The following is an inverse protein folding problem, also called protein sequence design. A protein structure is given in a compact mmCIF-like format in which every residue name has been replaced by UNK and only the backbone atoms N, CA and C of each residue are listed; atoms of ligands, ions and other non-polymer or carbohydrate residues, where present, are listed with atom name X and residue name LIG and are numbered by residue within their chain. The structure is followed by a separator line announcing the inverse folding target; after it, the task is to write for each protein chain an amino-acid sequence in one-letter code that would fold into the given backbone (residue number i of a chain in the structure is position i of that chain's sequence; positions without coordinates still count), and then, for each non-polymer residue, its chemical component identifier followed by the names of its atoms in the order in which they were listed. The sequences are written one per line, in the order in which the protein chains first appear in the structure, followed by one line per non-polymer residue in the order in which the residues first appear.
data_IF_868526189545
#
_entry.id   IF_868526189545
#
_cell.length_a   1.000
_cell.length_b   1.000
_cell.length_c   1.000
_cell.angle_alpha   90.00
_cell.angle_beta   90.00
_cell.angle_gamma   90.00
#
_symmetry.space_group_name_H-M   'P 1'
#
loop_
_entity.id
_entity.type
_entity.pdbx_description
1 polymer ?
#
# COMPACT_ATOMS: atom_id res chain seq x y z
N UNK A 1 2.29 8.90 -20.44
CA UNK A 1 3.03 8.48 -20.73
C UNK A 1 3.90 8.61 -21.12
N UNK A 2 5.35 8.77 -20.86
CA UNK A 2 6.35 9.74 -21.62
C UNK A 2 7.66 8.63 -21.04
N UNK A 3 8.74 8.94 -21.53
CA UNK A 3 9.95 8.72 -21.00
C UNK A 3 10.92 9.36 -20.26
N UNK A 4 10.89 8.68 -19.08
CA UNK A 4 11.48 9.14 -18.21
C UNK A 4 13.21 8.94 -17.79
N UNK A 5 14.06 9.68 -18.06
CA UNK A 5 15.44 9.61 -17.78
C UNK A 5 15.44 8.54 -16.79
N UNK A 6 16.15 7.01 -17.14
CA UNK A 6 16.88 6.42 -16.00
C UNK A 6 15.63 5.62 -15.40
N UNK A 7 14.41 5.78 -15.81
CA UNK A 7 12.93 5.00 -15.07
C UNK A 7 12.20 4.16 -16.12
N UNK A 8 12.63 4.34 -17.61
CA UNK A 8 12.02 3.60 -18.53
C UNK A 8 10.53 4.57 -18.62
N UNK A 9 9.60 4.12 -19.11
CA UNK A 9 8.36 4.70 -19.23
C UNK A 9 7.56 5.00 -17.61
N UNK A 10 7.20 5.86 -17.86
CA UNK A 10 6.57 6.90 -16.61
C UNK A 10 5.22 7.34 -16.46
N UNK A 11 4.36 7.62 -16.06
CA UNK A 11 2.93 8.84 -15.78
C UNK A 11 3.36 9.56 -15.23
N UNK A 12 2.76 10.97 -15.97
CA UNK A 12 2.65 12.06 -15.77
C UNK A 12 1.46 13.03 -15.12
N UNK A 13 0.61 13.35 -14.65
CA UNK A 13 -0.22 13.91 -14.48
C UNK A 13 0.00 15.05 -15.78
N UNK A 14 -1.61 15.24 -16.27
CA UNK A 14 -2.30 16.31 -17.63
C UNK A 14 -2.88 17.17 -17.20
N UNK A 15 -2.69 17.61 -15.85
CA UNK A 15 -4.25 18.16 -15.33
C UNK A 15 -3.78 18.01 -13.64
N UNK A 16 -3.92 19.52 -13.34
CA UNK A 16 -4.21 18.93 -11.53
C UNK A 16 -4.91 17.67 -11.27
N UNK A 17 -4.41 16.55 -10.40
CA UNK A 17 -5.40 15.43 -9.86
C UNK A 17 -5.67 15.86 -8.00
N UNK A 18 -6.97 16.37 -7.39
CA UNK A 18 -6.97 16.15 -5.85
C UNK A 18 -6.57 15.35 -4.85
N UNK A 19 -6.43 15.28 -4.09
CA UNK A 19 -6.54 13.89 -3.30
C UNK A 19 -7.65 13.48 -2.93
N UNK A 20 -7.41 12.19 -3.05
CA UNK A 20 -8.59 10.96 -2.66
C UNK A 20 -9.09 10.81 -4.02
N UNK A 21 -8.34 11.69 -5.31
CA UNK A 21 -9.36 10.84 -6.86
C UNK A 21 -8.96 9.69 -7.07
N UNK A 22 -9.56 8.74 -7.57
CA UNK A 22 -9.47 8.08 -8.66
C UNK A 22 -8.32 8.11 -10.19
N UNK A 23 -7.42 7.77 -9.81
CA UNK A 23 -6.09 7.86 -11.10
C UNK A 23 -7.17 7.05 -11.88
N UNK A 24 -6.79 5.87 -11.90
CA UNK A 24 -7.12 4.91 -12.52
C UNK A 24 -7.55 3.31 -11.89
N UNK A 25 -8.64 2.75 -12.60
CA UNK A 25 -9.00 1.54 -12.22
C UNK A 25 -8.68 0.58 -13.49
N UNK A 26 -7.70 -0.69 -13.68
CA UNK A 26 -7.44 -1.47 -14.53
C UNK A 26 -7.77 -2.95 -13.81
N UNK A 27 -8.66 -3.60 -15.18
CA UNK A 27 -8.71 -4.97 -15.31
C UNK A 27 -7.30 -5.79 -15.69
N UNK A 28 -6.84 -6.83 -14.95
CA UNK A 28 -6.18 -7.61 -15.24
C UNK A 28 -6.07 -8.43 -16.63
N UNK A 29 -4.73 -7.90 -17.83
CA UNK A 29 -3.91 -8.59 -18.24
C UNK A 29 -4.54 -9.73 -18.95
N UNK A 30 -3.62 -10.75 -17.65
CA UNK A 30 -3.66 -12.13 -17.28
C UNK A 30 -3.32 -12.04 -15.40
N UNK A 31 -4.06 -12.74 -14.73
CA UNK A 31 -3.93 -13.22 -13.66
C UNK A 31 -3.21 -15.01 -13.91
N UNK A 32 -2.62 -15.21 -12.34
CA UNK A 32 -2.13 -16.31 -12.32
C UNK A 32 -2.12 -16.88 -10.55
N UNK A 33 -2.89 -18.11 -10.13
CA UNK A 33 -2.29 -18.43 -8.76
C UNK A 33 -0.86 -19.07 -8.38
N UNK A 34 -0.30 -19.11 -7.13
CA UNK A 34 0.95 -19.61 -6.95
C UNK A 34 0.63 -21.13 -7.02
N UNK A 35 1.97 -21.69 -7.02
CA UNK A 35 3.08 -21.60 -7.83
C UNK A 35 3.18 -20.58 -8.97
N UNK A 36 3.67 -19.63 -9.10
CA UNK A 36 4.42 -18.99 -10.70
C UNK A 36 5.23 -19.54 -11.03
N UNK A 37 5.68 -20.41 -12.27
CA UNK A 37 6.22 -21.05 -13.29
C UNK A 37 6.23 -20.67 -14.68
N UNK A 38 7.22 -20.95 -15.09
CA UNK A 38 7.19 -20.16 -17.06
C UNK A 38 5.88 -21.08 -18.11
N UNK A 39 5.56 -22.54 -17.69
CA UNK A 39 4.84 -22.79 -18.18
C UNK A 39 3.37 -22.51 -17.78
N UNK A 40 3.13 -22.24 -16.63
CA UNK A 40 1.77 -21.43 -16.68
C UNK A 40 1.76 -20.09 -17.04
N UNK A 41 2.37 -19.27 -16.88
CA UNK A 41 2.85 -17.67 -17.63
C UNK A 41 2.57 -17.81 -19.49
N UNK A 42 3.18 -18.63 -19.77
CA UNK A 42 3.13 -19.18 -21.27
C UNK A 42 1.48 -19.56 -21.36
N UNK A 43 0.89 -20.62 -21.05
CA UNK A 43 -0.29 -21.12 -21.31
C UNK A 43 -1.61 -19.93 -21.16
N UNK A 44 -0.74 -18.91 -20.10
CA UNK A 44 -1.52 -17.89 -20.22
C UNK A 44 -1.87 -16.82 -20.72
N UNK A 45 -0.30 -16.61 -21.67
CA UNK A 45 0.55 -15.81 -22.48
C UNK A 45 -0.74 -16.16 -24.40
N UNK A 46 -0.54 -17.33 -23.85
CA UNK A 46 -0.93 -18.37 -25.46
C UNK A 46 -2.48 -18.19 -25.95
N UNK A 47 -3.20 -17.79 -24.71
CA UNK A 47 -4.62 -17.30 -24.95
C UNK A 47 -5.11 -15.86 -24.89
N UNK A 48 -4.24 -15.12 -25.09
CA UNK A 48 -3.95 -13.79 -25.89
C UNK A 48 -3.81 -13.37 -26.79
N UNK A 49 -4.86 -12.13 -27.48
CA UNK A 49 -4.23 -11.81 -28.65
C UNK A 49 -2.69 -11.31 -29.15
N UNK A 50 -2.19 -11.77 -30.32
CA UNK A 50 -0.70 -10.88 -30.42
C UNK A 50 -0.82 -9.61 -29.72
N UNK A 51 -2.00 -8.53 -29.90
CA UNK A 51 -1.85 -7.37 -29.78
C UNK A 51 -1.52 -7.15 -27.99
N UNK A 52 -1.74 -8.31 -27.49
CA UNK A 52 -2.08 -8.22 -25.78
C UNK A 52 -0.79 -8.96 -25.58
N UNK A 53 0.00 -9.62 -26.29
CA UNK A 53 1.27 -10.00 -26.00
C UNK A 53 2.20 -9.26 -25.95
N UNK A 54 1.73 -8.55 -27.25
CA UNK A 54 3.16 -7.39 -27.49
C UNK A 54 3.05 -7.06 -26.36
N UNK A 55 1.68 -6.27 -25.79
CA UNK A 55 2.20 -5.27 -24.79
C UNK A 55 2.64 -5.64 -23.36
N UNK A 56 2.24 -7.17 -23.18
CA UNK A 56 3.28 -8.24 -22.22
C UNK A 56 4.08 -8.20 -22.16
N UNK A 57 4.77 -8.55 -23.61
CA UNK A 57 6.14 -8.31 -23.89
C UNK A 57 7.20 -6.63 -23.85
N UNK A 58 6.23 -5.69 -23.70
CA UNK A 58 6.65 -4.72 -23.71
C UNK A 58 6.98 -3.81 -22.05
N UNK A 59 6.34 -4.22 -21.59
CA UNK A 59 6.52 -4.45 -20.53
C UNK A 59 8.29 -4.29 -19.36
N UNK A 60 8.74 -4.40 -18.85
CA UNK A 60 10.08 -4.23 -18.11
C UNK A 60 10.40 -5.43 -17.38
N UNK A 61 11.92 -5.41 -17.90
CA UNK A 61 11.82 -7.53 -16.94
C UNK A 61 13.23 -6.42 -16.62
N UNK A 62 13.31 -6.42 -14.65
CA UNK A 62 13.93 -6.52 -14.25
C UNK A 62 14.69 -7.74 -13.83
N UNK A 63 14.56 -8.96 -14.03
CA UNK A 63 15.23 -10.56 -13.61
C UNK A 63 15.86 -10.66 -14.89
N UNK A 64 16.35 -9.85 -16.08
CA UNK A 64 17.41 -10.58 -17.17
C UNK A 64 17.85 -11.51 -16.67
N UNK A 65 18.31 -12.49 -17.38
CA UNK A 65 19.11 -13.15 -17.29
C UNK A 65 19.34 -14.20 -16.06
N UNK A 66 18.24 -13.96 -15.07
CA UNK A 66 18.16 -14.68 -14.09
C UNK A 66 16.67 -15.76 -14.00
N UNK A 67 15.60 -14.96 -15.42
CA UNK A 67 14.70 -16.06 -15.83
C UNK A 67 14.69 -16.09 -16.88
N UNK A 68 13.26 -16.78 -17.74
CA UNK A 68 13.36 -16.69 -19.42
C UNK A 68 12.37 -15.30 -19.26
N UNK A 69 12.41 -14.53 -20.26
CA UNK A 69 11.59 -13.20 -20.44
C UNK A 69 10.14 -13.25 -19.91
N UNK A 70 8.95 -14.23 -20.20
CA UNK A 70 8.35 -14.28 -19.44
C UNK A 70 7.73 -14.47 -18.20
N UNK A 71 8.76 -15.05 -17.80
CA UNK A 71 8.36 -15.74 -16.44
C UNK A 71 9.05 -14.06 -15.74
N UNK A 72 10.48 -13.55 -16.05
CA UNK A 72 10.82 -12.65 -15.63
C UNK A 72 10.26 -11.41 -15.82
N UNK A 73 9.34 -10.87 -16.78
CA UNK A 73 8.56 -10.13 -16.95
C UNK A 73 7.26 -10.24 -15.59
N UNK A 74 6.70 -11.07 -15.65
CA UNK A 74 5.56 -11.43 -15.02
C UNK A 74 6.28 -11.13 -12.93
N UNK A 75 7.44 -11.80 -12.70
CA UNK A 75 7.85 -11.39 -11.44
C UNK A 75 8.09 -10.14 -11.14
N UNK A 76 8.50 -9.24 -12.10
CA UNK A 76 8.72 -7.76 -12.23
C UNK A 76 7.56 -6.90 -12.24
N UNK A 77 6.50 -7.21 -12.28
CA UNK A 77 5.36 -6.51 -13.05
C UNK A 77 3.93 -6.84 -12.19
N UNK A 78 3.94 -7.85 -11.93
CA UNK A 78 2.68 -8.53 -11.26
C UNK A 78 2.35 -8.35 -9.83
N UNK A 79 1.61 -7.27 -9.23
CA UNK A 79 1.56 -6.92 -7.96
C UNK A 79 0.32 -8.25 -7.52
N UNK A 80 0.18 -8.63 -5.92
CA UNK A 80 -0.40 -9.28 -5.52
C UNK A 80 -2.05 -9.05 -5.73
N UNK A 81 -3.03 -9.98 -5.81
CA UNK A 81 -4.37 -9.35 -6.41
C UNK A 81 -5.16 -10.34 -4.81
N UNK A 82 -5.06 -9.18 -3.83
CA UNK A 82 -5.66 -9.11 -2.46
C UNK A 82 -4.91 -9.07 -1.49
N UNK A 83 -5.27 -9.64 0.25
CA UNK A 83 -4.16 -8.82 1.11
C UNK A 83 -2.80 -9.48 0.75
N UNK A 84 -1.82 -9.22 0.56
CA UNK A 84 -0.32 -9.74 1.07
C UNK A 84 0.37 -8.77 1.80
N UNK A 85 0.69 -9.75 2.79
CA UNK A 85 1.75 -9.17 3.85
C UNK A 85 2.87 -10.13 4.58
N UNK A 86 3.57 -10.04 3.56
CA UNK A 86 4.99 -11.38 3.47
C UNK A 86 5.40 -11.19 5.12
N UNK A 87 5.59 -10.38 5.65
CA UNK A 87 6.21 -10.00 7.18
C UNK A 87 5.41 -11.21 7.74
N UNK A 88 3.64 -11.13 7.94
CA UNK A 88 3.14 -12.03 8.61
C UNK A 88 2.68 -13.13 7.82
N UNK A 89 3.76 -13.91 6.78
CA UNK A 89 3.32 -14.82 6.14
C UNK A 89 2.43 -14.88 5.55
N UNK A 90 1.69 -13.71 5.29
CA UNK A 90 0.35 -14.03 4.34
C UNK A 90 0.75 -12.95 2.75
N UNK A 91 0.22 -14.70 2.14
CA UNK A 91 0.27 -14.53 0.51
C UNK A 91 -0.51 -14.48 -0.39
N UNK A 92 -1.18 -13.75 -0.85
CA UNK A 92 -2.50 -13.10 -1.91
C UNK A 92 -1.94 -14.70 -2.63
N UNK A 93 -3.38 -15.27 -3.19
CA UNK A 93 -3.45 -16.43 -3.92
C UNK A 93 -2.85 -16.35 -5.33
N UNK A 94 -3.19 -15.15 -5.25
CA UNK A 94 -2.88 -14.56 -7.12
C UNK A 94 -2.33 -13.53 -6.95
N UNK A 95 -1.48 -13.41 -7.95
CA UNK A 95 -0.86 -12.07 -8.45
C UNK A 95 -1.25 -11.86 -9.98
N UNK A 96 -1.40 -10.15 -11.04
CA UNK A 96 -1.89 -10.16 -12.11
C UNK A 96 -1.34 -9.31 -12.91
N UNK A 97 -1.08 -9.07 -14.22
CA UNK A 97 -0.33 -7.77 -14.74
C UNK A 97 -1.31 -6.63 -15.35
N UNK A 98 -1.22 -5.77 -14.93
CA UNK A 98 -1.47 -4.41 -15.42
C UNK A 98 -0.87 -3.63 -16.24
N UNK A 99 -1.24 -3.53 -17.58
CA UNK A 99 -0.46 -2.47 -18.50
C UNK A 99 -0.25 -1.57 -18.27
N UNK A 100 -1.08 -0.40 -17.76
CA UNK A 100 -1.15 0.49 -17.67
C UNK A 100 -0.66 0.77 -16.10
N UNK A 101 -0.89 0.10 -15.15
CA UNK A 101 -0.40 0.19 -13.76
C UNK A 101 1.01 -0.23 -13.69
N UNK A 102 1.49 -0.99 -14.28
CA UNK A 102 2.93 -1.58 -14.32
C UNK A 102 4.01 -0.35 -15.08
N UNK A 103 3.37 1.18 -15.47
CA UNK A 103 4.03 2.25 -15.72
C UNK A 103 3.85 3.18 -14.45
N UNK A 104 3.67 3.05 -13.22
CA UNK A 104 3.52 3.69 -11.91
C UNK A 104 5.00 3.28 -11.42
N UNK A 105 5.55 4.48 -11.62
CA UNK A 105 7.26 4.00 -11.04
C UNK A 105 7.23 4.29 -9.66
N UNK A 106 8.32 3.60 -9.29
CA UNK A 106 8.42 3.78 -7.36
C UNK A 106 9.21 5.23 -7.00
N UNK A 107 8.63 5.70 -5.95
CA UNK A 107 9.06 6.50 -5.12
C UNK A 107 9.00 6.25 -3.62
N UNK A 108 9.89 6.76 -2.76
CA UNK A 108 9.97 6.92 -1.31
C UNK A 108 8.96 7.56 -0.73
N UNK A 109 8.52 8.61 -1.88
CA UNK A 109 6.98 9.65 -1.52
C UNK A 109 6.19 9.70 -2.37
N UNK A 110 5.64 8.37 -2.44
CA UNK A 110 4.67 7.58 -3.55
C UNK A 110 3.23 9.36 -3.27
N UNK A 111 3.20 9.89 -4.49
CA UNK A 111 1.54 10.67 -4.16
C UNK A 111 0.77 9.86 -4.75
N UNK A 112 0.98 8.53 -5.31
CA UNK A 112 -0.30 7.34 -5.79
C UNK A 112 -0.41 6.27 -5.08
N UNK A 113 -1.41 5.96 -4.60
CA UNK A 113 -1.51 4.53 -4.04
C UNK A 113 -2.34 3.57 -4.67
N UNK A 114 -1.56 2.11 -4.25
CA UNK A 114 -2.52 0.74 -5.50
C UNK A 114 -2.98 0.06 -4.45
N UNK A 115 -4.36 -0.44 -5.43
CA UNK A 115 -5.27 -1.66 -4.06
C UNK A 115 -5.67 -2.24 -5.31
N UNK A 116 -5.72 -3.69 -4.64
CA UNK A 116 -6.69 -4.72 -5.84
C UNK A 116 -8.13 -4.40 -5.09
N UNK A 117 -9.16 -3.86 -5.17
CA UNK A 117 -10.77 -4.08 -4.98
C UNK A 117 -11.16 -5.25 -5.50
N UNK A 118 -11.36 -6.02 -4.98
CA UNK A 118 -11.92 -8.01 -4.71
C UNK A 118 -13.06 -7.39 -5.78
N UNK A 119 -14.00 -6.97 -5.13
CA UNK A 119 -15.28 -6.89 -5.67
C UNK A 119 -15.36 -6.00 -7.16
N UNK A 120 -14.63 -5.41 -7.07
CA UNK A 120 -14.25 -5.01 -9.19
C UNK A 120 -13.02 -5.74 -10.02
N UNK A 121 -12.65 -6.52 -9.14
CA UNK A 121 -11.49 -7.78 -9.98
C UNK A 121 -10.43 -6.46 -10.70
N UNK A 122 -10.44 -5.47 -10.04
CA UNK A 122 -9.65 -4.36 -10.66
C UNK A 122 -8.41 -3.51 -9.73
N UNK A 123 -7.34 -3.41 -10.43
CA UNK A 123 -6.51 -2.66 -9.76
C UNK A 123 -7.04 -1.22 -9.30
N UNK A 124 -6.54 -0.63 -8.64
CA UNK A 124 -7.53 1.07 -8.06
C UNK A 124 -5.82 1.67 -7.97
N UNK A 125 -5.74 2.41 -8.63
CA UNK A 125 -4.71 3.88 -8.55
C UNK A 125 -5.29 4.95 -7.69
N UNK A 126 -5.81 5.50 -6.60
CA UNK A 126 -5.65 6.94 -5.48
C UNK A 126 -5.11 7.86 -5.17
N UNK A 127 -4.49 9.17 -5.57
CA UNK A 127 -4.40 10.09 -5.42
C UNK A 127 -4.00 10.15 -3.65
N UNK A 128 -2.67 10.01 -3.19
CA UNK A 128 -2.80 10.44 -1.42
C UNK A 128 -2.36 11.53 -1.55
N UNK A 129 -2.22 12.35 -2.10
CA UNK A 129 -1.76 13.84 -1.78
C UNK A 129 -2.74 14.49 -3.34
N UNK A 130 -2.58 16.21 -3.40
CA UNK A 130 -2.85 16.70 -4.57
C UNK A 130 -1.93 16.65 -5.17
N UNK A 131 -2.06 16.27 -6.68
CA UNK A 131 -0.84 16.13 -7.35
C UNK A 131 -1.20 17.54 -8.65
N UNK A 132 0.54 18.28 -9.08
CA UNK A 132 0.19 19.27 -9.95
C UNK A 132 0.68 18.66 -11.62
N UNK A 133 -0.22 19.41 -12.23
CA UNK A 133 0.13 19.24 -13.72
C UNK A 133 1.69 19.15 -14.32
N UNK A 134 1.94 17.33 -14.41
CA UNK A 134 3.63 17.30 -15.24
C UNK A 134 3.91 16.51 -13.83
N UNK A 135 3.73 16.82 -12.92
CA UNK A 135 4.43 15.86 -11.83
C UNK A 135 4.08 14.45 -12.05
N UNK A 136 4.92 13.73 -11.89
CA UNK A 136 5.13 11.96 -12.42
C UNK A 136 4.24 11.45 -11.57
N UNK A 137 3.36 10.91 -11.44
CA UNK A 137 2.55 9.65 -10.58
C UNK A 137 3.48 8.54 -10.37
N UNK A 138 3.97 8.11 -8.88
CA UNK A 138 4.68 7.03 -8.34
C UNK A 138 3.64 6.48 -7.76
N UNK A 139 3.76 5.19 -7.16
CA UNK A 139 3.56 4.08 -6.25
C UNK A 139 4.97 4.14 -5.38
N UNK A 140 5.02 3.20 -4.30
CA UNK A 140 5.76 2.14 -3.78
C UNK A 140 5.51 0.91 -3.87
N UNK A 141 7.19 0.41 -4.77
CA UNK A 141 7.16 -0.94 -4.61
C UNK A 141 7.59 -1.86 -4.13
N UNK A 142 7.76 -1.27 -2.72
CA UNK A 142 8.61 -1.84 -1.58
C UNK A 142 7.91 -2.08 -0.14
N UNK A 143 8.08 -2.27 0.69
CA UNK A 143 8.06 -2.08 2.28
C UNK A 143 8.14 -0.46 1.97
N UNK A 144 7.61 0.69 2.23
CA UNK A 144 7.62 2.02 2.87
C UNK A 144 8.92 2.20 4.09
N UNK A 145 8.74 0.83 5.43
CA UNK A 145 9.74 0.83 6.46
C UNK A 145 10.51 0.57 6.55
N UNK A 146 11.38 -0.11 5.59
CA UNK A 146 12.80 -0.70 5.46
C UNK A 146 13.65 0.48 4.83
N UNK A 147 14.97 0.01 5.58
CA UNK A 147 15.57 1.15 6.13
C UNK A 147 16.17 1.15 4.44
N UNK A 148 16.87 2.38 4.44
CA UNK A 148 17.68 2.59 2.91
C UNK A 148 18.33 1.48 2.06
N UNK A 149 19.36 1.02 3.53
CA UNK A 149 20.14 0.10 2.35
C UNK A 149 19.38 -1.46 2.19
N UNK A 150 18.29 -2.03 2.80
CA UNK A 150 17.41 -2.91 2.02
C UNK A 150 16.69 -2.47 0.77
N UNK A 151 15.76 -1.03 0.79
CA UNK A 151 15.42 -0.87 -0.23
C UNK A 151 15.71 -0.28 -1.48
N UNK A 152 17.36 -0.05 -1.12
CA UNK A 152 18.22 0.01 -1.86
C UNK A 152 18.88 -1.31 -2.87
N UNK A 153 19.43 -1.89 -1.92
CA UNK A 153 19.29 -3.39 -2.24
C UNK A 153 18.13 -4.23 -3.14
N UNK A 154 16.70 -3.92 -2.87
CA UNK A 154 15.94 -4.35 -3.56
C UNK A 154 15.64 -3.36 -4.79
N UNK A 155 16.21 -2.16 -5.28
CA UNK A 155 16.18 -1.10 -6.32
C UNK A 155 17.12 -0.93 -6.84
N UNK A 156 18.36 -1.83 -7.20
CA UNK A 156 19.92 -1.31 -6.80
C UNK A 156 19.85 -1.87 -8.59
N UNK A 157 19.50 -2.96 -9.27
CA UNK A 157 19.03 -3.52 -10.33
C UNK A 157 18.65 -2.09 -11.08
N UNK A 158 18.11 -1.28 -10.49
CA UNK A 158 17.28 0.01 -12.01
C UNK A 158 17.51 1.02 -11.34
N UNK A 159 17.42 1.72 -9.67
CA UNK A 159 17.16 3.22 -9.91
C UNK A 159 18.33 3.74 -8.53
N UNK A 160 19.09 5.37 -9.43
CA UNK A 160 19.16 6.45 -8.69
C UNK A 160 18.33 7.24 -7.61
N UNK A 161 18.34 7.45 -6.27
CA UNK A 161 18.37 8.09 -5.43
C UNK A 161 19.32 8.93 -4.77
N UNK A 162 18.63 10.07 -4.82
CA UNK A 162 19.73 11.35 -4.62
C UNK A 162 19.80 11.70 -3.33
N UNK A 163 20.62 12.60 -2.27
CA UNK A 163 21.10 12.35 -1.01
C UNK A 163 20.16 13.36 0.00
N UNK A 164 19.64 13.00 1.04
CA UNK A 164 18.99 13.32 1.87
C UNK A 164 19.02 12.50 3.29
N UNK A 165 19.93 12.04 3.65
CA UNK A 165 20.41 10.34 4.41
C UNK A 165 20.33 9.71 5.57
N UNK A 166 20.83 11.03 6.49
CA UNK A 166 20.68 10.38 7.99
C UNK A 166 19.71 10.05 8.73
N UNK A 167 18.83 11.70 8.95
CA UNK A 167 17.43 11.30 9.98
C UNK A 167 16.20 10.68 9.35
N UNK A 168 16.08 10.74 8.33
CA UNK A 168 15.10 10.75 7.19
C UNK A 168 15.03 8.53 7.42
N UNK A 169 16.71 8.15 7.54
CA UNK A 169 16.19 6.69 7.78
C UNK A 169 16.25 6.13 9.20
N UNK A 170 16.91 7.30 9.90
CA UNK A 170 16.31 7.12 11.39
C UNK A 170 15.02 7.26 11.78
N UNK A 171 14.17 7.80 11.16
CA UNK A 171 12.84 8.10 11.83
C UNK A 171 11.87 7.18 10.98
N UNK A 172 12.27 6.50 9.61
CA UNK A 172 12.14 5.13 8.95
C UNK A 172 12.09 4.42 9.81
N UNK A 173 13.54 3.71 9.91
CA UNK A 173 13.91 2.55 11.27
C UNK A 173 12.66 2.36 12.53
N UNK A 174 13.27 4.02 13.01
CA UNK A 174 11.76 4.08 14.27
C UNK A 174 10.44 3.78 13.88
N UNK A 175 9.78 4.24 12.50
CA UNK A 175 8.67 4.00 12.46
C UNK A 175 8.52 2.59 12.20
N UNK A 176 9.60 1.48 11.47
CA UNK A 176 9.18 0.25 11.46
C UNK A 176 9.38 -0.66 13.01
N UNK A 177 10.05 -0.20 13.68
CA UNK A 177 10.44 -0.59 14.82
C UNK A 177 8.99 -0.40 15.88
N UNK A 178 8.31 0.89 15.69
CA UNK A 178 7.17 1.06 16.33
C UNK A 178 6.21 0.03 15.70
N UNK A 179 5.84 -0.05 14.56
CA UNK A 179 4.82 -1.10 14.38
C UNK A 179 4.71 -2.91 14.89
N UNK A 180 6.19 -3.04 14.78
CA UNK A 180 6.03 -4.12 15.37
C UNK A 180 5.90 -4.15 16.62
N UNK A 181 6.00 -3.31 17.57
CA UNK A 181 5.94 -3.09 18.79
C UNK A 181 4.61 -2.69 19.24
N UNK A 182 3.51 -1.92 18.41
CA UNK A 182 2.33 -1.89 18.41
C UNK A 182 1.14 -3.16 18.04
N UNK A 183 1.76 -3.88 17.26
CA UNK A 183 1.44 -5.94 17.26
C UNK A 183 1.40 -6.25 18.36
N UNK A 184 2.47 -6.14 19.37
CA UNK A 184 2.51 -6.64 20.42
C UNK A 184 2.45 -6.05 21.71
N UNK A 185 1.28 -4.78 21.51
CA UNK A 185 0.53 -4.12 22.62
C UNK A 185 -0.61 -4.52 22.90
N UNK A 186 -1.25 -5.74 22.54
CA UNK A 186 -2.50 -6.50 22.91
C UNK A 186 -3.18 -6.33 24.37
N UNK A 187 -2.55 -6.64 25.03
CA UNK A 187 -2.67 -6.94 26.85
C UNK A 187 -2.10 -5.03 27.47
N UNK A 188 -1.89 -3.90 26.57
CA UNK A 188 -1.05 -2.85 27.20
C UNK A 188 -1.43 -2.01 26.23
N UNK A 189 -3.65 -1.43 26.09
CA UNK A 189 -3.67 -0.36 25.14
C UNK A 189 -3.49 0.55 25.43
N UNK A 190 -3.28 0.80 26.49
CA UNK A 190 -2.59 2.49 27.06
C UNK A 190 -1.27 3.28 26.05
N UNK A 191 -0.05 1.73 26.23
CA UNK A 191 1.03 2.12 25.96
C UNK A 191 0.89 1.89 24.25
N UNK A 192 0.42 0.85 23.44
CA UNK A 192 -0.17 0.48 22.29
C UNK A 192 -0.81 2.69 21.59
N UNK A 193 -1.62 2.83 22.24
CA UNK A 193 -2.28 4.34 21.63
C UNK A 193 -0.94 5.31 21.82
N UNK A 194 -0.22 5.32 22.85
CA UNK A 194 1.11 6.22 23.21
C UNK A 194 2.47 5.59 21.40
N UNK A 195 2.30 4.75 21.60
CA UNK A 195 3.33 4.09 20.25
C UNK A 195 2.46 4.52 18.64
N UNK A 196 1.35 4.37 18.59
CA UNK A 196 0.55 4.50 17.56
C UNK A 196 1.03 6.37 17.18
N UNK A 197 0.44 7.07 18.25
CA UNK A 197 0.83 8.32 18.31
C UNK A 197 2.10 8.80 18.04
N UNK A 198 3.16 8.60 18.47
CA UNK A 198 4.77 8.51 18.16
C UNK A 198 4.44 8.09 16.72
N UNK A 199 4.31 7.03 15.96
CA UNK A 199 4.23 6.65 14.41
C UNK A 199 3.63 7.87 13.41
N UNK A 200 2.58 7.96 14.30
CA UNK A 200 1.52 9.06 13.14
C UNK A 200 2.56 10.42 13.23
N UNK A 201 3.63 10.64 14.33
CA UNK A 201 3.88 11.94 14.03
C UNK A 201 5.12 11.81 13.30
N UNK A 202 5.96 10.44 13.72
CA UNK A 202 7.01 10.42 12.43
C UNK A 202 7.04 10.17 11.36
N UNK A 203 5.46 10.17 10.88
CA UNK A 203 4.89 9.83 9.21
C UNK A 203 4.54 11.26 8.81
N UNK A 204 3.99 11.90 9.76
CA UNK A 204 3.71 13.30 9.33
C UNK A 204 4.92 14.06 9.18
N UNK A 205 6.37 14.45 9.76
CA UNK A 205 7.80 14.40 9.66
C UNK A 205 8.15 13.72 8.68
N UNK A 206 8.04 12.68 7.95
CA UNK A 206 8.07 11.87 6.58
C UNK A 206 7.61 12.27 5.30
N UNK A 207 6.34 13.22 5.91
CA UNK A 207 5.43 13.51 4.36
C UNK A 207 5.08 11.79 4.31
N UNK A 208 4.66 10.92 5.08
CA UNK A 208 4.10 9.57 4.44
C UNK A 208 2.92 9.51 5.69
N UNK A 209 2.24 10.25 6.17
CA UNK A 209 1.04 10.41 6.84
C UNK A 209 0.08 9.55 6.07
N UNK A 210 -0.18 9.96 5.06
CA UNK A 210 -1.34 9.98 3.79
C UNK A 210 -0.57 8.45 3.35
N UNK A 211 0.37 7.42 3.55
CA UNK A 211 0.57 6.19 3.46
C UNK A 211 0.07 4.99 4.09
N UNK A 212 -0.19 5.33 5.33
CA UNK A 212 -0.68 4.22 6.09
C UNK A 212 -2.14 4.33 7.04
N UNK A 213 -3.05 4.19 6.38
CA UNK A 213 -4.00 3.55 7.49
C UNK A 213 -4.17 3.15 8.74
N UNK A 214 -3.40 2.24 8.59
CA UNK A 214 -3.48 0.88 9.44
C UNK A 214 -3.14 1.44 10.86
N UNK A 215 -2.42 2.53 11.17
CA UNK A 215 -2.34 3.15 12.55
C UNK A 215 -3.44 3.18 13.35
N UNK A 216 -4.52 4.24 12.52
CA UNK A 216 -5.51 4.54 12.86
C UNK A 216 -6.61 3.46 13.36
N UNK A 217 -6.44 2.16 12.60
CA UNK A 217 -7.38 1.05 13.17
C UNK A 217 -6.68 0.23 14.01
N UNK A 218 -5.45 0.07 14.44
CA UNK A 218 -4.97 -0.38 15.72
C UNK A 218 -5.35 0.59 17.04
N UNK A 219 -5.44 1.95 16.87
CA UNK A 219 -5.63 2.79 17.81
C UNK A 219 -6.96 2.64 18.12
N UNK A 220 -7.60 2.34 17.43
CA UNK A 220 -9.41 1.94 17.58
C UNK A 220 -9.47 0.57 18.06
N UNK A 221 -8.53 -0.19 17.54
CA UNK A 221 -8.64 -1.71 18.30
C UNK A 221 -8.58 -1.81 19.88
N UNK A 222 -7.01 -1.08 19.99
CA UNK A 222 -6.71 -0.60 21.56
C UNK A 222 -8.37 -0.01 22.46
N UNK A 223 -8.63 0.89 22.05
CA UNK A 223 -9.60 1.58 22.18
C UNK A 223 -11.05 0.62 22.88
N UNK A 224 -11.39 0.00 21.91
CA UNK A 224 -12.36 -0.93 21.56
C UNK A 224 -12.26 -2.33 22.64
N UNK A 225 -11.17 -2.55 23.00
CA UNK A 225 -10.93 -3.78 23.62
C UNK A 225 -10.77 -3.75 25.49
N UNK A 226 -10.57 -1.41 25.76
CA UNK A 226 -11.01 -1.52 27.07
C UNK A 226 -12.44 -0.65 26.91
N UNK A 227 -13.65 -1.33 25.92
CA UNK A 227 -15.09 -0.28 25.74
C UNK A 227 -14.88 1.20 26.13
N UNK A 228 -13.98 1.71 25.78
CA UNK A 228 -13.66 3.35 25.07
C UNK A 228 -14.57 3.51 23.91
N UNK A 229 -15.67 3.45 23.87
CA UNK A 229 -16.52 4.11 22.73
C UNK A 229 -16.12 5.56 22.14
N UNK A 230 -15.85 6.40 23.03
CA UNK A 230 -15.80 8.05 22.80
C UNK A 230 -14.63 7.78 21.82
N UNK A 231 -13.59 7.54 22.14
CA UNK A 231 -12.06 7.57 21.58
C UNK A 231 -12.27 6.57 20.55
N UNK A 232 -12.66 5.01 20.54
CA UNK A 232 -12.90 4.36 19.40
C UNK A 232 -13.52 4.95 18.12
N UNK A 233 -15.00 5.64 18.53
CA UNK A 233 -15.66 6.67 17.19
C UNK A 233 -14.48 7.31 16.47
N UNK A 234 -14.56 8.01 17.37
CA UNK A 234 -12.98 8.96 17.17
C UNK A 234 -11.31 8.74 15.92
N UNK A 235 -11.10 7.54 16.81
CA UNK A 235 -10.20 6.44 15.61
C UNK A 235 -10.58 6.03 14.62
N UNK A 236 -11.56 5.19 14.48
CA UNK A 236 -12.07 4.82 13.67
C UNK A 236 -12.71 5.88 12.20
N UNK A 237 -13.22 6.66 12.38
CA UNK A 237 -13.35 7.95 11.66
C UNK A 237 -12.31 8.81 11.13
N UNK A 238 -11.07 8.49 11.60
CA UNK A 238 -9.62 8.63 10.84
C UNK A 238 -9.10 7.83 10.16
N UNK A 239 -9.06 6.61 10.72
CA UNK A 239 -9.43 5.40 10.10
C UNK A 239 -9.75 5.15 8.75
N UNK A 240 -11.45 5.59 8.60
CA UNK A 240 -12.34 5.87 7.37
C UNK A 240 -11.85 6.59 6.68
N UNK A 241 -11.85 7.51 6.89
CA UNK A 241 -10.97 9.04 6.67
C UNK A 241 -9.97 8.71 5.13
N UNK A 242 -8.62 8.11 6.22
CA UNK A 242 -7.75 7.72 5.02
C UNK A 242 -7.86 6.52 4.37
N UNK A 243 -8.51 5.48 5.01
CA UNK A 243 -8.99 4.64 3.67
C UNK A 243 -9.62 4.65 2.58
N UNK A 244 -10.40 5.79 2.42
CA UNK A 244 -11.31 6.35 1.67
C UNK A 244 -10.55 6.76 0.84
N UNK A 245 -9.44 7.85 0.91
CA UNK A 245 -8.55 8.79 -0.04
C UNK A 245 -7.80 7.97 0.01
N UNK A 246 -7.05 6.55 0.08
CA UNK A 246 -5.80 5.77 -0.20
C UNK A 246 -6.51 4.66 -1.06
N UNK A 247 -7.64 3.97 -0.68
CA UNK A 247 -8.19 2.55 -1.46
C UNK A 247 -9.32 2.89 -2.07
N UNK A 248 -10.13 4.16 -1.77
CA UNK A 248 -11.61 4.69 -2.25
C UNK A 248 -12.59 4.00 -0.79
N UNK A 249 -13.78 5.19 -1.42
CA UNK A 249 -14.20 4.58 -0.09
C UNK A 249 -15.54 3.68 -0.56
N UNK A 250 -15.91 2.76 -1.57
CA UNK A 250 -15.94 1.67 -1.74
C UNK A 250 -14.90 0.44 -1.46
N UNK A 251 -13.74 0.62 -0.83
CA UNK A 251 -12.98 -0.46 -0.70
C UNK A 251 -13.85 -1.51 0.86
N UNK A 252 -13.16 -2.25 0.65
CA UNK A 252 -13.65 -3.32 1.94
C UNK A 252 -13.27 -2.45 2.96
N UNK A 253 -12.09 -2.27 3.52
CA UNK A 253 -11.53 -1.16 4.24
C UNK A 253 -12.64 -0.57 5.15
N UNK A 254 -12.65 0.95 3.93
CA UNK A 254 -13.69 1.44 3.92
C UNK A 254 -15.21 1.63 4.67
N UNK A 255 -15.45 0.58 3.67
CA UNK A 255 -16.97 -0.20 4.16
C UNK A 255 -16.77 -0.30 5.52
N UNK A 256 -15.64 -1.61 6.13
CA UNK A 256 -15.78 -1.78 7.29
C UNK A 256 -15.43 -1.10 8.61
N UNK A 257 -14.62 -0.10 7.99
CA UNK A 257 -14.97 1.23 8.74
C UNK A 257 -15.72 1.94 9.29
N UNK A 258 -16.63 2.14 8.16
CA UNK A 258 -17.89 2.60 8.28
C UNK A 258 -19.35 2.07 9.11
N UNK A 259 -18.73 0.66 9.05
CA UNK A 259 -19.69 -0.57 9.89
C UNK A 259 -19.35 0.46 11.29
N UNK A 260 -17.86 0.21 11.53
CA UNK A 260 -17.38 0.24 12.76
C UNK A 260 -17.97 1.82 13.79
N UNK A 261 -17.81 2.84 12.51
CA UNK A 261 -18.10 4.20 13.29
C UNK A 261 -20.02 4.56 13.79
N UNK A 262 -20.84 3.08 13.07
CA UNK A 262 -21.97 3.00 13.32
C UNK A 262 -22.33 2.71 15.02
N UNK A 263 -21.47 1.58 15.01
CA UNK A 263 -21.43 1.02 16.29
C UNK A 263 -20.38 -0.07 16.55
N UNK A 264 -19.06 0.36 17.36
CA UNK A 264 -17.84 -0.10 17.59
C UNK A 264 -18.02 -1.56 18.71
N UNK A 265 -19.43 -1.59 19.10
CA UNK A 265 -19.28 -2.86 20.15
C UNK A 265 -19.51 -3.90 18.66
N UNK A 266 -19.56 -3.96 17.13
CA UNK A 266 -19.41 -4.73 16.02
C UNK A 266 -18.12 -5.58 16.20
N UNK A 267 -16.97 -4.72 16.70
CA UNK A 267 -15.48 -5.40 16.34
C UNK A 267 -15.53 -6.29 17.69
N UNK A 268 -14.83 -7.61 16.60
CA UNK A 268 -15.02 -8.84 18.09
C UNK A 268 -14.10 -8.42 19.57
N UNK A 269 -13.19 -7.72 19.27
CA UNK A 269 -12.48 -6.96 20.60
C UNK A 269 -13.10 -6.57 21.25
N UNK A 270 -14.49 -5.61 21.46
CA UNK A 270 -15.20 -5.38 22.20
C UNK A 270 -15.36 -5.84 23.62
N UNK A 271 -14.95 -5.19 24.69
CA UNK A 271 -14.34 -5.56 25.99
C UNK A 271 -13.74 -6.70 26.26
N UNK A 272 -12.98 -7.12 25.85
CA UNK A 272 -12.00 -8.23 26.16
C UNK A 272 -11.04 -8.03 27.44
N UNK A 273 -10.98 -6.44 27.70
CA UNK A 273 -10.37 -6.04 28.28
C UNK A 273 -10.87 -5.02 29.37
N UNK A 274 -10.42 -5.35 30.91
CA UNK A 274 -11.03 -4.07 31.92
C UNK A 274 -11.07 -2.71 31.67
N UNK A 275 -12.44 -2.31 31.72
CA UNK A 275 -12.93 -1.15 31.51
C UNK A 275 -11.69 -0.19 31.64
N UNK A 276 -11.24 1.07 30.32
CA UNK A 276 -10.90 2.26 30.98
C UNK A 276 -10.67 2.74 29.58
N UNK A 277 -10.43 4.74 29.42
CA UNK A 277 -10.21 5.40 29.02
C UNK A 277 -8.82 5.99 28.58
N UNK A 278 -8.79 5.88 27.01
CA UNK A 278 -7.53 5.98 26.53
C UNK A 278 -7.38 7.58 26.17
N UNK A 279 -6.34 7.87 24.62
CA UNK A 279 -6.49 9.08 24.15
C UNK A 279 -7.04 8.82 22.73
N UNK A 280 -7.55 10.14 22.55
CA UNK A 280 -8.20 9.59 21.31
C UNK A 280 -7.18 11.00 20.29
N UNK A 281 -7.67 10.38 18.82
CA UNK A 281 -6.69 11.26 17.98
C UNK A 281 -5.97 12.36 18.27
N UNK A 282 -4.78 13.19 17.61
CA UNK A 282 -4.85 14.33 18.05
C UNK A 282 -5.69 15.35 16.33
N UNK A 283 -5.95 16.61 17.35
CA UNK A 283 -7.20 17.34 16.57
C UNK A 283 -6.35 17.64 15.07
#
# INVERSE_FOLDING_TARGET
MQDIPGKGKGLLATRPIARGELILAEEPLLSQSQPHSIATVLAALSSLSDNDQRRYFSLANALKGDYPPPLGIFKTNAPPCGDHDASRGHAAASAAIFVIGSRFNSSCQPNVNNYWNGSLQKITFWATSDIAEGEELCICYGDLWKARDDRRHRLESSFRFGAALKESDERRTAIAKLYDEIGACGNTPSVGVRKVKMALRLLAEENLLECDASLYYDAFQFCVSVSDVKNAKAWVTKAWEAFSVIRGPDSENSKTMAMYMKDVRQHRSFGLLPRAKLSGPET
#
